data_IF_805760806074
#
_entry.id   IF_805760806074
#
_cell.length_a   1.000
_cell.length_b   1.000
_cell.length_c   1.000
_cell.angle_alpha   90.00
_cell.angle_beta   90.00
_cell.angle_gamma   90.00
#
_symmetry.space_group_name_H-M   'P 1'
#
loop_
_entity.id
_entity.type
_entity.pdbx_description
1 polymer ?
#
# COMPACT_ATOMS: atom_id res chain seq x y z
N UNK A 1 -6.30 27.42 64.40
CA UNK A 1 -6.19 27.09 63.23
C UNK A 1 -5.37 26.06 62.93
N UNK A 2 -5.44 24.59 62.51
CA UNK A 2 -4.31 23.76 62.09
C UNK A 2 -4.45 23.34 60.38
N UNK A 3 -3.81 24.12 59.89
CA UNK A 3 -3.89 23.87 58.51
C UNK A 3 -3.44 22.21 58.26
N UNK A 4 -3.96 22.17 56.97
CA UNK A 4 -3.80 20.38 56.42
C UNK A 4 -2.41 20.46 55.89
N UNK A 5 -1.49 19.62 57.16
CA UNK A 5 -0.17 19.57 56.22
C UNK A 5 -0.06 18.85 55.06
N UNK A 6 0.54 19.28 53.55
CA UNK A 6 0.51 18.49 52.48
C UNK A 6 1.27 17.39 52.81
N UNK A 7 0.24 15.69 52.47
CA UNK A 7 1.26 14.69 52.56
C UNK A 7 1.93 14.78 51.41
N UNK A 8 3.41 14.82 51.47
CA UNK A 8 4.49 14.40 50.23
C UNK A 8 4.24 12.62 49.78
N UNK A 9 4.27 12.60 48.31
CA UNK A 9 4.16 11.31 47.53
C UNK A 9 5.49 10.18 48.70
N UNK A 10 5.08 9.32 48.87
CA UNK A 10 5.99 8.46 48.91
C UNK A 10 7.41 7.91 47.88
N UNK A 11 8.55 7.85 47.95
CA UNK A 11 9.56 6.85 47.20
C UNK A 11 9.21 5.56 46.76
N UNK A 12 8.21 4.97 47.45
CA UNK A 12 7.37 3.60 47.64
C UNK A 12 6.32 3.45 46.23
N UNK A 13 5.99 4.45 46.76
CA UNK A 13 4.90 4.99 45.50
C UNK A 13 4.57 5.23 44.36
N UNK A 14 5.96 5.88 44.34
CA UNK A 14 6.68 6.27 42.94
C UNK A 14 7.13 4.80 42.17
N UNK A 15 7.40 3.92 43.23
CA UNK A 15 8.50 2.84 41.90
C UNK A 15 7.27 1.91 42.07
N UNK A 16 5.81 1.76 42.69
CA UNK A 16 4.90 1.10 42.64
C UNK A 16 3.98 1.31 41.17
N UNK A 17 4.09 2.93 41.19
CA UNK A 17 3.46 3.53 40.25
C UNK A 17 3.91 3.20 38.65
N UNK A 18 5.44 3.56 38.54
CA UNK A 18 6.54 3.38 37.64
C UNK A 18 6.36 1.84 36.96
N UNK A 19 6.42 0.97 38.35
CA UNK A 19 5.91 -0.61 37.84
C UNK A 19 4.89 -0.90 37.22
N UNK A 20 3.70 -0.52 37.45
CA UNK A 20 2.05 -0.38 36.71
C UNK A 20 1.77 0.16 35.51
N UNK A 21 3.10 1.52 35.49
CA UNK A 21 3.00 1.87 34.37
C UNK A 21 3.80 0.94 33.47
N UNK A 22 4.69 0.40 32.98
CA UNK A 22 5.87 -0.39 32.72
C UNK A 22 5.18 -1.89 32.75
N UNK A 23 4.57 -2.42 33.37
CA UNK A 23 3.23 -3.47 32.95
C UNK A 23 2.08 -3.18 32.00
N UNK A 24 1.56 -1.77 31.70
CA UNK A 24 0.61 -1.09 31.07
C UNK A 24 1.43 -0.91 29.56
N UNK A 25 2.20 -0.44 29.84
CA UNK A 25 3.33 -0.20 28.57
C UNK A 25 3.22 -1.58 28.26
N UNK A 26 4.11 -2.96 28.28
CA UNK A 26 4.46 -3.56 27.85
C UNK A 26 3.14 -4.71 26.99
N UNK A 27 2.45 -4.81 27.90
CA UNK A 27 0.72 -4.79 27.29
C UNK A 27 0.44 -4.38 26.34
N UNK A 28 0.53 -2.99 26.04
CA UNK A 28 -0.04 -2.06 25.09
C UNK A 28 0.50 -2.18 23.65
N UNK A 29 1.79 -2.29 24.25
CA UNK A 29 2.91 -1.63 23.15
C UNK A 29 2.48 -2.86 21.61
N UNK A 30 2.71 -4.17 21.83
CA UNK A 30 2.94 -4.89 20.18
C UNK A 30 1.51 -4.89 19.81
N UNK A 31 0.16 -4.30 20.18
CA UNK A 31 -0.96 -3.94 19.60
C UNK A 31 -0.72 -2.81 18.58
N UNK A 32 -0.13 -1.75 19.25
CA UNK A 32 -0.22 -0.72 18.33
C UNK A 32 1.10 -1.09 16.63
N UNK A 33 1.80 -1.53 16.83
CA UNK A 33 2.40 -1.94 15.82
C UNK A 33 1.82 -2.62 15.04
N UNK A 34 0.95 -3.79 15.34
CA UNK A 34 0.03 -4.58 14.18
C UNK A 34 -0.80 -3.86 13.45
N UNK A 35 -1.36 -2.66 14.06
CA UNK A 35 -2.64 -1.56 13.68
C UNK A 35 -1.71 -0.93 12.34
N UNK A 36 -0.60 -0.07 13.01
CA UNK A 36 0.19 0.76 11.71
C UNK A 36 0.40 -0.19 11.00
N UNK A 37 1.16 -1.36 10.48
CA UNK A 37 1.44 -2.00 9.25
C UNK A 37 0.21 -2.00 8.60
N UNK A 38 -0.89 -2.37 9.08
CA UNK A 38 -1.91 -3.00 8.25
C UNK A 38 -2.68 -1.59 7.85
N UNK A 39 -2.35 -0.66 8.21
CA UNK A 39 -3.06 0.88 7.73
C UNK A 39 -1.56 1.62 6.69
N UNK A 40 -0.65 1.22 6.92
CA UNK A 40 0.32 1.55 5.77
C UNK A 40 0.38 0.33 5.12
N UNK A 41 0.06 -0.86 4.53
CA UNK A 41 -0.57 -1.88 3.82
C UNK A 41 -1.64 -1.35 2.83
N UNK A 42 -2.33 -0.79 3.63
CA UNK A 42 -3.27 -0.43 3.04
C UNK A 42 -3.53 1.16 1.99
N UNK A 43 -2.57 1.88 2.60
CA UNK A 43 -2.57 3.12 1.57
C UNK A 43 -1.75 2.49 0.85
N UNK A 44 -0.30 1.67 0.68
CA UNK A 44 0.45 1.05 -0.55
C UNK A 44 -0.92 0.76 -1.57
N UNK A 45 -1.67 -0.43 -1.28
CA UNK A 45 -1.94 -0.53 -1.97
C UNK A 45 -3.36 0.08 -2.69
N UNK A 46 -3.59 1.02 -2.16
CA UNK A 46 -4.57 1.98 -2.15
C UNK A 46 -3.90 3.19 -3.39
N UNK A 47 -2.81 3.21 -3.45
CA UNK A 47 -1.38 3.97 -3.99
C UNK A 47 -0.96 3.04 -5.44
N UNK A 48 -0.68 1.98 -5.58
CA UNK A 48 -0.78 1.09 -6.60
C UNK A 48 -2.21 1.46 -7.43
N UNK A 49 -2.96 0.93 -6.92
CA UNK A 49 -4.56 1.07 -7.99
C UNK A 49 -4.75 2.58 -8.45
N UNK A 50 -4.44 3.91 -7.67
CA UNK A 50 -4.35 5.11 -7.89
C UNK A 50 -3.18 4.68 -9.23
N UNK A 51 -2.42 4.47 -9.24
CA UNK A 51 -1.14 4.80 -10.18
C UNK A 51 -1.76 3.99 -11.24
N UNK A 52 -2.24 2.75 -11.10
CA UNK A 52 -3.17 2.11 -12.81
C UNK A 52 -4.01 3.46 -12.86
N UNK A 53 -5.11 3.63 -12.55
CA UNK A 53 -6.04 4.72 -12.94
C UNK A 53 -5.31 5.93 -13.79
N UNK A 54 -4.28 6.54 -12.46
CA UNK A 54 -3.13 7.49 -13.61
C UNK A 54 -3.09 7.24 -15.13
N UNK A 55 -2.36 5.70 -14.94
CA UNK A 55 -2.23 5.04 -16.91
C UNK A 55 -3.33 5.06 -17.60
N UNK A 56 -4.06 4.57 -17.06
CA UNK A 56 -5.74 4.93 -17.70
C UNK A 56 -6.02 6.37 -18.43
N UNK A 57 -6.02 6.75 -17.21
CA UNK A 57 -6.47 8.63 -17.75
C UNK A 57 -5.47 8.99 -18.72
N UNK A 58 -4.37 9.08 -18.49
CA UNK A 58 -3.28 9.33 -19.04
C UNK A 58 -3.35 8.59 -21.45
N UNK A 59 -4.05 7.01 -20.69
CA UNK A 59 -4.00 6.72 -22.22
C UNK A 59 -4.79 7.29 -23.23
N UNK A 60 -6.33 7.54 -22.00
CA UNK A 60 -7.50 8.67 -23.09
C UNK A 60 -6.95 9.57 -23.11
N UNK A 61 -6.62 10.68 -21.92
CA UNK A 61 -6.28 11.86 -22.40
C UNK A 61 -5.17 12.33 -23.64
N UNK A 62 -3.91 11.84 -23.92
CA UNK A 62 -3.26 11.41 -24.75
C UNK A 62 -3.63 11.03 -25.94
N UNK A 63 -4.76 10.02 -25.76
CA UNK A 63 -4.67 9.10 -26.80
C UNK A 63 -3.91 8.30 -27.32
N UNK A 64 -3.15 7.71 -26.31
CA UNK A 64 -2.00 6.86 -27.00
C UNK A 64 -2.61 5.80 -26.01
N UNK A 65 -1.61 4.33 -26.23
CA UNK A 65 -2.01 3.14 -25.36
C UNK A 65 -0.71 3.87 -24.30
N UNK A 66 -1.24 3.32 -23.13
CA UNK A 66 0.11 3.38 -22.12
C UNK A 66 0.13 1.77 -21.42
N UNK A 67 1.76 1.36 -20.98
CA UNK A 67 1.70 0.20 -20.57
C UNK A 67 2.24 0.48 -18.77
N UNK A 68 1.41 -0.10 -17.93
CA UNK A 68 2.48 -0.21 -16.54
C UNK A 68 2.56 -2.00 -16.10
N UNK A 69 4.31 -1.74 -16.42
CA UNK A 69 4.84 -3.04 -16.18
C UNK A 69 5.15 -2.91 -14.15
N UNK A 70 5.14 -4.48 -13.60
CA UNK A 70 5.86 -4.21 -12.44
C UNK A 70 7.21 -4.38 -12.26
N UNK A 71 8.60 -4.21 -12.22
CA UNK A 71 9.64 -4.40 -12.04
C UNK A 71 10.03 -5.13 -10.29
N UNK A 72 10.02 -6.29 -10.48
CA UNK A 72 10.04 -6.86 -9.23
C UNK A 72 11.83 -7.06 -8.52
N UNK A 73 12.52 -6.71 -9.40
CA UNK A 73 14.28 -6.26 -9.19
C UNK A 73 14.31 -4.82 -8.27
N UNK A 74 13.46 -3.91 -8.84
CA UNK A 74 13.58 -2.54 -8.85
C UNK A 74 12.70 -2.70 -7.75
N UNK A 75 11.71 -3.30 -7.19
CA UNK A 75 10.19 -2.88 -6.77
C UNK A 75 9.58 -2.10 -6.81
N UNK A 76 9.78 -1.74 -8.37
CA UNK A 76 8.73 -0.56 -9.12
C UNK A 76 7.72 -0.86 -10.36
N UNK A 77 6.82 0.07 -9.56
CA UNK A 77 5.65 0.31 -10.79
C UNK A 77 6.22 1.13 -12.38
N UNK A 78 6.32 0.69 -13.55
CA UNK A 78 7.03 1.69 -14.43
C UNK A 78 5.70 1.73 -15.39
N UNK A 79 5.41 3.27 -15.63
CA UNK A 79 4.91 3.39 -16.72
C UNK A 79 5.14 4.15 -18.13
N UNK A 80 4.76 3.77 -19.05
CA UNK A 80 5.14 4.06 -20.11
C UNK A 80 4.30 4.13 -21.15
N UNK A 81 4.72 4.74 -22.51
CA UNK A 81 4.67 4.50 -23.61
C UNK A 81 4.07 2.95 -24.18
N UNK A 82 3.01 1.87 -24.34
CA UNK A 82 2.96 0.81 -25.16
C UNK A 82 3.94 1.28 -26.67
N UNK A 83 4.53 0.28 -26.75
CA UNK A 83 5.03 -0.06 -27.72
C UNK A 83 6.43 0.52 -27.84
N UNK A 84 7.26 1.29 -27.07
CA UNK A 84 8.10 2.22 -27.08
C UNK A 84 9.30 1.43 -25.99
N UNK A 85 10.19 0.54 -26.67
CA UNK A 85 11.16 -0.29 -26.04
C UNK A 85 12.44 1.22 -26.00
N UNK A 86 12.89 1.53 -25.05
CA UNK A 86 14.06 2.34 -24.83
C UNK A 86 13.48 3.91 -24.88
N UNK A 87 14.53 4.88 -24.36
CA UNK A 87 14.65 5.97 -23.53
C UNK A 87 13.64 7.44 -24.29
N UNK A 88 12.66 7.39 -24.99
CA UNK A 88 11.38 8.10 -25.40
C UNK A 88 10.94 8.43 -24.71
N UNK A 89 11.16 9.08 -23.81
CA UNK A 89 10.42 9.96 -22.68
C UNK A 89 10.82 9.35 -20.98
N UNK A 90 10.95 10.42 -20.37
CA UNK A 90 11.55 9.59 -18.46
C UNK A 90 10.02 9.06 -18.22
N UNK A 91 9.89 7.63 -18.19
CA UNK A 91 8.89 6.74 -17.39
C UNK A 91 8.59 7.32 -16.45
N UNK A 92 7.27 7.41 -16.10
CA UNK A 92 6.77 7.67 -14.58
C UNK A 92 7.08 6.37 -13.68
N UNK A 93 7.49 6.13 -12.98
CA UNK A 93 7.79 5.31 -11.67
C UNK A 93 7.20 5.59 -10.36
N UNK A 94 7.20 4.08 -10.07
CA UNK A 94 6.67 3.96 -8.39
C UNK A 94 6.97 2.91 -7.48
N UNK A 95 7.73 4.01 -6.31
CA UNK A 95 8.37 2.69 -5.60
C UNK A 95 7.54 1.67 -5.06
N UNK A 96 7.62 0.44 -4.70
CA UNK A 96 6.62 -0.04 -3.92
C UNK A 96 7.20 -0.57 -2.83
N UNK A 97 6.73 -0.66 -1.65
CA UNK A 97 7.51 -1.55 -0.24
C UNK A 97 8.23 -3.11 -0.79
N UNK A 98 9.12 -2.93 -0.40
CA UNK A 98 9.60 -4.72 -0.41
C UNK A 98 8.95 -5.57 0.38
N UNK A 99 8.35 -5.04 1.66
CA UNK A 99 7.00 -5.90 1.92
C UNK A 99 5.87 -6.53 1.50
N UNK A 100 5.96 -5.79 0.24
CA UNK A 100 4.69 -5.97 -0.55
C UNK A 100 5.28 -7.11 -1.42
N UNK A 101 4.25 -8.25 -1.71
CA UNK A 101 4.56 -9.64 -3.06
C UNK A 101 3.77 -9.13 -3.86
N UNK A 102 3.63 -8.84 -5.18
CA UNK A 102 2.79 -8.34 -6.44
C UNK A 102 2.86 -9.78 -7.57
N UNK A 103 1.66 -10.50 -7.04
CA UNK A 103 1.82 -11.30 -7.82
C UNK A 103 0.81 -10.97 -9.78
N UNK A 104 0.76 -11.78 -10.83
CA UNK A 104 0.08 -10.72 -11.86
C UNK A 104 -0.57 -12.44 -12.57
N UNK A 105 -1.87 -12.18 -12.28
CA UNK A 105 -2.50 -13.32 -12.84
C UNK A 105 -3.59 -12.55 -14.21
N UNK A 106 -3.49 -12.99 -15.56
CA UNK A 106 -2.44 -13.89 -15.78
C UNK A 106 -0.86 -13.43 -15.98
N UNK A 107 -0.21 -14.50 -15.46
CA UNK A 107 1.63 -13.83 -15.53
C UNK A 107 1.73 -12.79 -17.19
N UNK A 108 1.46 -11.83 -17.06
CA UNK A 108 1.70 -10.68 -18.12
C UNK A 108 2.43 -9.66 -17.82
N UNK A 109 3.69 -9.61 -18.92
CA UNK A 109 4.67 -8.62 -18.57
C UNK A 109 4.43 -6.94 -17.96
N UNK A 110 3.25 -6.81 -18.67
CA UNK A 110 2.45 -5.25 -18.55
C UNK A 110 0.95 -5.61 -18.49
N UNK A 111 0.42 -4.82 -17.69
CA UNK A 111 -1.39 -4.30 -17.98
C UNK A 111 -0.94 -3.05 -19.26
N UNK A 112 -1.57 -2.98 -20.18
CA UNK A 112 -2.19 -2.47 -20.73
C UNK A 112 -3.63 -1.35 -21.34
N UNK A 113 -3.29 -0.13 -20.88
CA UNK A 113 -4.18 0.77 -21.25
C UNK A 113 -4.88 1.42 -22.77
N UNK A 114 -5.92 1.03 -23.58
CA UNK A 114 -6.15 1.54 -24.44
C UNK A 114 -6.65 2.92 -24.77
N UNK A 115 -6.54 4.11 -25.73
CA UNK A 115 -6.94 5.09 -25.49
C UNK A 115 -8.37 5.58 -25.83
N UNK A 116 -8.84 4.53 -25.78
CA UNK A 116 -10.77 4.42 -25.92
C UNK A 116 -11.39 3.88 -24.36
N UNK A 117 -9.90 3.77 -23.27
CA UNK A 117 -10.62 2.97 -21.98
C UNK A 117 -10.56 1.93 -21.97
N UNK A 118 -10.45 0.48 -23.03
CA UNK A 118 -10.33 -0.56 -22.32
C UNK A 118 -8.92 -0.66 -21.83
N UNK A 119 -9.01 -2.19 -21.48
CA UNK A 119 -7.49 -2.58 -21.00
C UNK A 119 -6.94 -4.11 -21.52
N UNK A 120 -5.77 -4.51 -21.29
CA UNK A 120 -5.62 -5.83 -21.80
C UNK A 120 -6.56 -6.71 -20.36
N UNK A 121 -6.66 -6.57 -19.14
CA UNK A 121 -7.06 -6.85 -18.15
C UNK A 121 -6.07 -7.33 -17.29
N UNK A 122 -5.82 -7.31 -15.99
CA UNK A 122 -4.91 -7.87 -15.06
C UNK A 122 -5.48 -8.16 -13.88
N UNK A 123 -5.29 -9.20 -13.01
CA UNK A 123 -5.65 -8.95 -10.80
C UNK A 123 -4.30 -9.26 -10.83
N UNK A 124 -4.04 -8.17 -10.03
CA UNK A 124 -2.44 -8.18 -9.15
C UNK A 124 -3.39 -8.37 -7.79
N UNK A 125 -2.65 -9.95 -7.26
CA UNK A 125 -2.99 -10.73 -6.04
C UNK A 125 -1.76 -9.62 -5.05
N UNK A 126 -1.82 -9.34 -4.13
CA UNK A 126 -0.89 -8.21 -3.31
C UNK A 126 -0.74 -8.79 -1.94
N UNK A 127 0.39 -9.36 -1.36
CA UNK A 127 0.39 -10.21 0.01
C UNK A 127 1.12 -9.29 0.71
N UNK A 128 0.51 -8.87 2.21
CA UNK A 128 0.81 -8.13 3.02
C UNK A 128 1.37 -8.96 4.19
N UNK A 129 2.62 -8.17 5.02
CA UNK A 129 3.02 -8.72 6.55
C UNK A 129 1.64 -8.74 7.08
N UNK A 130 1.67 -10.32 8.08
CA UNK A 130 0.27 -10.61 8.44
C UNK A 130 -0.73 -10.96 7.86
N UNK A 131 -0.79 -11.35 6.97
CA UNK A 131 -1.59 -12.25 6.33
C UNK A 131 -3.12 -11.65 6.21
N UNK A 132 -2.59 -10.83 5.48
CA UNK A 132 -4.02 -9.68 4.66
C UNK A 132 -3.34 -9.99 3.31
N UNK A 133 -4.23 -10.07 2.23
CA UNK A 133 -4.62 -9.99 1.15
C UNK A 133 -5.09 -9.32 0.46
N UNK A 134 -4.69 -8.50 -0.59
CA UNK A 134 -5.56 -7.82 -1.73
C UNK A 134 -5.57 -8.01 -2.73
N UNK A 135 -6.75 -7.67 -3.73
CA UNK A 135 -6.55 -8.15 -5.37
C UNK A 135 -7.23 -6.79 -5.82
N UNK A 136 -6.14 -6.31 -6.77
CA UNK A 136 -6.60 -4.94 -7.57
C UNK A 136 -6.94 -6.02 -8.96
N UNK A 137 -7.57 -5.77 -9.43
CA UNK A 137 -8.26 -5.96 -10.73
C UNK A 137 -8.53 -4.70 -11.29
N UNK A 138 -8.38 -5.02 -12.75
CA UNK A 138 -8.29 -3.98 -14.10
C UNK A 138 -9.06 -5.06 -15.03
N UNK A 139 -10.41 -4.49 -15.52
CA UNK A 139 -11.25 -5.25 -16.11
C UNK A 139 -10.79 -4.66 -17.85
N UNK A 140 -11.05 -5.48 -18.52
CA UNK A 140 -10.18 -5.47 -19.96
C UNK A 140 -11.18 -4.36 -20.57
N UNK A 141 -12.47 -4.92 -20.73
CA UNK A 141 -13.68 -3.93 -20.93
C UNK A 141 -13.54 -2.68 -20.96
N UNK A 142 -13.66 -2.30 -19.66
CA UNK A 142 -13.74 -0.87 -19.39
C UNK A 142 -12.59 -0.20 -18.41
N UNK A 143 -11.56 -1.14 -18.18
CA UNK A 143 -9.86 -0.63 -18.11
C UNK A 143 -10.41 -0.06 -16.40
N UNK A 144 -11.26 -0.44 -15.77
CA UNK A 144 -12.02 0.24 -14.55
C UNK A 144 -10.82 -0.92 -13.47
N UNK A 145 -10.23 -0.35 -12.52
CA UNK A 145 -9.64 -0.50 -11.41
C UNK A 145 -10.15 -0.76 -10.28
N UNK A 146 -10.32 -1.43 -9.78
CA UNK A 146 -10.96 -2.05 -8.51
C UNK A 146 -10.21 -2.45 -7.37
N UNK A 147 -10.46 -2.45 -6.36
CA UNK A 147 -9.70 -3.36 -4.88
C UNK A 147 -10.86 -4.04 -4.49
N UNK A 148 -9.92 -5.99 -4.01
CA UNK A 148 -10.96 -6.06 -2.90
C UNK A 148 -9.90 -6.79 -2.34
N UNK A 149 -10.25 -6.62 -0.49
CA UNK A 149 -9.73 -7.42 0.26
C UNK A 149 -9.81 -8.65 0.37
N UNK A 150 -8.90 -9.61 0.45
CA UNK A 150 -9.24 -11.13 0.06
C UNK A 150 -8.92 -11.89 1.74
N UNK A 151 -9.34 -12.14 2.62
CA UNK A 151 -9.24 -12.91 3.78
C UNK A 151 -10.16 -12.09 5.12
N UNK A 152 -10.79 -12.90 6.03
CA UNK A 152 -10.87 -12.16 6.87
C UNK A 152 -9.78 -12.20 7.93
#
# INVERSE_FOLDING_TARGET
MRGPVPRGFSLMELVVVLAILAIAAAVVAPGVGRTADGVRARAEVGAIAAFLRSAREQAVSRRQAMEVRVDDETHTLVMRRAGQAGEAGAPATRAISSLLRIAIDPPAPAVTFLPHGMSTGARLAISTPGARAYVITVDALTGRVSTTRVGS
#
